data_IF_923840968873
#
_entry.id   IF_923840968873
#
_cell.length_a   1.000
_cell.length_b   1.000
_cell.length_c   1.000
_cell.angle_alpha   90.00
_cell.angle_beta   90.00
_cell.angle_gamma   90.00
#
_symmetry.space_group_name_H-M   'P 1'
#
loop_
_entity.id
_entity.type
_entity.pdbx_description
1 polymer ?
#
# COMPACT_ATOMS: atom_id res chain seq x y z
N UNK A 1 5.24 0.45 -3.69
CA UNK A 1 4.71 1.17 -4.95
C UNK A 1 5.70 1.54 -5.85
N UNK A 2 6.52 2.77 -5.62
CA UNK A 2 6.98 3.23 -5.97
C UNK A 2 7.62 2.37 -6.81
N UNK A 3 8.60 1.42 -6.01
CA UNK A 3 9.26 0.41 -6.94
C UNK A 3 8.93 -0.47 -7.47
N UNK A 4 7.69 -0.82 -7.89
CA UNK A 4 6.66 -1.67 -8.24
C UNK A 4 5.75 -1.06 -9.87
N UNK A 5 6.55 -0.07 -9.86
CA UNK A 5 6.01 0.76 -11.42
C UNK A 5 4.62 0.77 -11.29
N UNK A 6 3.63 1.10 -9.79
CA UNK A 6 2.32 1.53 -10.15
C UNK A 6 2.56 2.94 -10.15
N UNK A 7 1.63 3.45 -11.41
CA UNK A 7 1.58 4.81 -11.99
C UNK A 7 0.82 5.53 -10.55
N UNK A 8 1.11 6.91 -10.36
CA UNK A 8 0.48 7.56 -9.43
C UNK A 8 -0.67 7.75 -9.73
N UNK A 9 -0.86 8.07 -11.08
CA UNK A 9 -2.14 8.72 -12.02
C UNK A 9 -2.03 7.75 -12.89
N UNK A 10 -2.58 6.99 -13.27
CA UNK A 10 -3.45 6.08 -14.29
C UNK A 10 -3.52 6.34 -15.51
N UNK A 11 -5.00 7.70 -15.42
CA UNK A 11 -5.20 7.81 -16.46
C UNK A 11 -5.95 9.70 -16.17
N UNK A 12 -5.37 10.61 -17.12
CA UNK A 12 -6.10 12.01 -17.04
C UNK A 12 -7.20 12.26 -18.00
N UNK A 13 -8.40 12.43 -18.06
CA UNK A 13 -9.49 12.40 -19.05
C UNK A 13 -9.93 14.21 -18.86
N UNK A 14 -9.46 14.89 -19.86
CA UNK A 14 -10.73 16.45 -20.23
C UNK A 14 -11.13 16.11 -20.96
N UNK A 15 -12.57 16.47 -20.23
CA UNK A 15 -13.42 16.51 -21.14
C UNK A 15 -14.15 17.82 -21.57
N UNK A 16 -14.68 18.68 -22.75
CA UNK A 16 -15.45 19.82 -22.55
C UNK A 16 -16.76 19.16 -22.90
N UNK A 17 -17.24 19.79 -21.48
CA UNK A 17 -18.81 19.79 -21.62
C UNK A 17 -19.43 20.76 -22.29
N UNK A 18 -18.78 21.82 -22.70
CA UNK A 18 -19.22 23.30 -23.19
C UNK A 18 -19.88 22.97 -24.95
N UNK A 19 -20.87 24.33 -25.16
CA UNK A 19 -21.01 23.66 -26.80
C UNK A 19 -19.85 24.73 -27.99
N UNK A 20 -19.09 25.03 -27.24
CA UNK A 20 -17.73 25.23 -27.72
C UNK A 20 -16.61 24.61 -27.73
N UNK A 21 -15.27 24.92 -28.89
CA UNK A 21 -13.99 24.59 -28.67
C UNK A 21 -13.78 25.25 -27.57
N UNK A 22 -13.07 24.70 -26.56
CA UNK A 22 -11.96 25.00 -25.48
C UNK A 22 -10.92 24.67 -26.01
N UNK A 23 -9.82 25.49 -25.33
CA UNK A 23 -8.38 25.34 -25.60
C UNK A 23 -8.07 25.97 -24.11
N UNK A 24 -7.38 24.80 -23.49
CA UNK A 24 -6.91 24.76 -22.14
C UNK A 24 -5.60 25.60 -22.74
N UNK A 25 -4.90 25.46 -23.75
CA UNK A 25 -3.20 25.72 -24.04
C UNK A 25 -2.45 24.88 -22.89
N UNK A 26 -2.49 24.63 -21.88
CA UNK A 26 -1.37 24.32 -20.38
C UNK A 26 -2.19 23.71 -19.24
N UNK A 27 -2.47 22.77 -19.07
CA UNK A 27 -2.21 22.18 -17.48
C UNK A 27 -1.57 21.90 -16.77
N UNK A 28 -2.08 22.53 -15.92
CA UNK A 28 -1.28 22.11 -14.29
C UNK A 28 -1.57 21.47 -13.07
N UNK A 29 -0.99 20.17 -12.97
CA UNK A 29 -1.52 18.71 -11.80
C UNK A 29 -0.32 19.43 -10.61
N UNK A 30 -0.87 19.83 -9.37
CA UNK A 30 -0.30 20.29 -8.22
C UNK A 30 -0.71 19.16 -6.77
N UNK A 31 -0.20 19.47 -6.05
CA UNK A 31 -0.87 18.52 -4.63
C UNK A 31 -0.65 19.10 -3.06
N UNK A 32 -1.51 19.76 -2.61
CA UNK A 32 -1.32 20.15 -1.66
C UNK A 32 -1.67 19.20 -0.15
N UNK A 33 -0.58 18.84 1.27
CA UNK A 33 0.76 19.32 0.73
C UNK A 33 1.33 19.15 -0.36
N UNK A 34 2.36 20.29 -0.55
CA UNK A 34 3.54 19.63 -1.97
C UNK A 34 4.23 18.33 -2.01
N UNK A 35 3.72 17.61 -2.73
CA UNK A 35 4.13 15.74 -2.75
C UNK A 35 4.97 15.45 -3.73
N UNK A 36 4.69 16.21 -4.80
CA UNK A 36 5.30 16.55 -6.35
C UNK A 36 5.63 17.77 -6.99
N UNK A 37 6.48 18.00 -7.21
CA UNK A 37 6.73 19.03 -8.37
C UNK A 37 5.79 19.21 -9.57
N UNK A 38 5.28 20.59 -9.56
CA UNK A 38 3.76 20.77 -10.68
C UNK A 38 4.09 20.38 -11.82
N UNK A 39 3.29 19.24 -12.12
CA UNK A 39 3.54 18.52 -13.74
C UNK A 39 2.49 19.25 -14.59
N UNK A 40 3.17 19.81 -15.82
CA UNK A 40 2.51 20.70 -16.34
C UNK A 40 2.86 20.12 -18.20
N UNK A 41 1.63 20.11 -18.67
CA UNK A 41 1.54 19.52 -19.93
C UNK A 41 0.78 20.60 -20.69
N UNK A 42 1.24 20.24 -22.37
CA UNK A 42 0.32 21.03 -23.01
C UNK A 42 -0.93 20.41 -23.74
N UNK A 43 -2.16 20.75 -23.92
CA UNK A 43 -3.36 20.51 -24.36
C UNK A 43 -4.00 20.96 -25.92
N UNK A 44 -4.07 20.04 -26.89
CA UNK A 44 -4.85 20.66 -27.79
C UNK A 44 -5.83 21.34 -27.48
N UNK A 45 -6.18 21.85 -28.43
CA UNK A 45 -8.19 22.37 -28.42
C UNK A 45 -8.82 21.46 -28.78
N UNK A 46 -9.90 21.43 -27.65
CA UNK A 46 -11.14 20.02 -27.22
C UNK A 46 -12.24 20.48 -28.14
N UNK A 47 -12.20 19.99 -29.36
CA UNK A 47 -13.85 20.21 -29.42
C UNK A 47 -15.29 20.08 -28.40
N UNK A 48 -16.44 20.89 -28.52
CA UNK A 48 -17.28 20.70 -27.91
C UNK A 48 -17.96 18.99 -27.90
N UNK A 49 -18.34 18.43 -26.67
CA UNK A 49 -18.44 17.06 -26.62
C UNK A 49 -17.58 16.00 -26.49
N UNK A 50 -16.36 16.43 -26.81
CA UNK A 50 -14.96 15.79 -26.98
C UNK A 50 -14.38 15.76 -25.68
N UNK A 51 -13.27 14.85 -25.75
CA UNK A 51 -12.44 15.17 -24.74
C UNK A 51 -10.76 14.39 -25.00
N UNK A 52 -9.86 14.89 -23.92
CA UNK A 52 -8.17 14.70 -24.18
C UNK A 52 -7.63 13.73 -23.30
N UNK A 53 -7.51 12.76 -23.58
CA UNK A 53 -6.69 11.50 -22.65
C UNK A 53 -5.02 11.72 -23.08
N UNK A 54 -4.68 12.16 -21.11
CA UNK A 54 -3.40 11.47 -21.42
C UNK A 54 -3.26 10.39 -20.11
N UNK A 55 -2.05 9.56 -20.67
CA UNK A 55 -2.31 8.38 -19.82
C UNK A 55 -0.41 8.23 -19.02
N UNK A 56 -0.54 7.88 -18.16
CA UNK A 56 0.64 7.58 -17.06
C UNK A 56 1.16 9.29 -16.97
N UNK A 57 0.78 10.25 -16.95
CA UNK A 57 1.90 11.09 -16.32
C UNK A 57 2.12 11.17 -15.23
N UNK A 58 3.76 11.08 -15.73
CA UNK A 58 5.27 11.34 -15.03
C UNK A 58 5.06 11.75 -13.69
N UNK A 59 3.89 11.91 -12.60
CA UNK A 59 4.21 12.05 -11.29
C UNK A 59 5.04 12.20 -10.49
N UNK A 60 6.57 12.50 -10.02
CA UNK A 60 7.62 11.61 -9.06
C UNK A 60 7.03 12.30 -7.51
N UNK A 61 7.15 11.19 -6.70
CA UNK A 61 7.34 11.46 -5.26
C UNK A 61 9.01 11.37 -4.78
N UNK A 62 9.47 12.24 -3.97
CA UNK A 62 10.53 11.77 -3.21
C UNK A 62 10.71 10.59 -2.77
N UNK A 63 11.69 9.13 -3.01
CA UNK A 63 11.13 8.03 -1.99
C UNK A 63 11.91 8.71 -0.28
N UNK A 64 12.74 10.01 -0.40
CA UNK A 64 13.28 10.40 0.56
C UNK A 64 11.93 10.85 1.91
N UNK A 65 11.27 11.34 1.29
CA UNK A 65 9.80 12.35 1.30
C UNK A 65 8.97 10.44 2.03
N UNK A 66 8.85 9.69 1.23
CA UNK A 66 7.90 8.60 1.52
C UNK A 66 8.49 8.04 2.64
N UNK A 67 9.78 7.47 2.89
CA UNK A 67 10.42 6.99 3.71
C UNK A 67 10.32 7.64 4.61
N UNK A 68 10.63 9.02 5.25
CA UNK A 68 10.15 10.23 6.59
C UNK A 68 8.44 9.62 6.91
N UNK A 69 7.95 9.16 5.98
CA UNK A 69 6.58 9.34 6.51
C UNK A 69 5.98 8.39 8.14
N UNK A 70 5.77 8.80 8.94
CA UNK A 70 5.48 8.27 9.93
C UNK A 70 4.21 7.88 10.56
N UNK A 71 3.25 8.81 9.64
CA UNK A 71 2.05 8.62 9.99
C UNK A 71 0.75 9.02 8.16
N UNK A 72 0.02 8.40 8.14
CA UNK A 72 -0.82 8.96 6.93
C UNK A 72 -1.02 9.95 6.51
N UNK A 73 -0.81 11.07 5.81
CA UNK A 73 -0.81 12.22 4.68
C UNK A 73 -1.96 12.28 3.95
N UNK A 74 -3.27 13.08 4.41
CA UNK A 74 -3.81 13.61 3.10
C UNK A 74 -3.43 15.00 2.66
N UNK A 75 -3.51 14.80 1.33
CA UNK A 75 -3.41 15.68 0.11
C UNK A 75 -4.18 15.52 -0.59
N UNK A 76 -4.34 17.28 -1.06
CA UNK A 76 -5.35 17.29 -2.60
C UNK A 76 -4.71 17.52 -3.23
N UNK A 77 -5.18 16.50 -4.51
CA UNK A 77 -4.78 16.60 -5.75
C UNK A 77 -5.62 17.53 -6.43
N UNK A 78 -4.46 18.73 -7.40
CA UNK A 78 -4.94 19.91 -7.92
C UNK A 78 -4.78 19.90 -9.19
N UNK A 79 -6.00 20.49 -10.46
CA UNK A 79 -5.52 20.60 -11.50
C UNK A 79 -6.09 21.60 -11.99
N UNK A 80 -5.06 22.39 -12.69
CA UNK A 80 -5.72 24.09 -13.51
C UNK A 80 -5.44 23.95 -14.67
N UNK A 81 -6.21 25.16 -15.55
CA UNK A 81 -5.42 25.40 -16.48
C UNK A 81 -4.16 26.53 -16.16
N UNK A 82 -3.27 27.04 -17.02
CA UNK A 82 -1.97 27.88 -16.73
C UNK A 82 -2.71 29.09 -17.33
N UNK A 83 -3.75 29.75 -16.73
CA UNK A 83 -4.13 31.19 -17.15
C UNK A 83 -4.48 31.74 -15.77
N UNK A 84 -3.58 33.09 -15.31
CA UNK A 84 -3.16 33.78 -14.27
C UNK A 84 -4.55 34.26 -12.62
N UNK A 85 -5.80 33.66 -14.17
CA UNK A 85 -6.60 33.98 -13.31
C UNK A 85 -7.90 32.60 -12.82
N UNK A 86 -7.28 31.21 -13.86
CA UNK A 86 -7.93 30.45 -13.81
C UNK A 86 -8.36 29.59 -12.62
N UNK A 87 -9.98 29.27 -12.75
CA UNK A 87 -10.53 28.46 -11.79
C UNK A 87 -9.49 27.09 -11.74
N UNK A 88 -9.83 26.48 -10.26
CA UNK A 88 -9.43 24.94 -10.14
C UNK A 88 -10.43 24.26 -11.20
N UNK A 89 -9.96 23.32 -12.30
CA UNK A 89 -10.83 22.60 -12.73
C UNK A 89 -11.17 21.32 -12.25
N UNK A 90 -10.59 20.47 -11.54
CA UNK A 90 -10.68 19.33 -10.29
C UNK A 90 -9.65 19.48 -9.31
N UNK A 91 -10.26 19.15 -7.93
CA UNK A 91 -9.86 19.08 -6.55
C UNK A 91 -10.18 17.82 -6.46
N UNK A 92 -9.39 16.83 -6.39
CA UNK A 92 -9.81 15.36 -5.36
C UNK A 92 -8.99 15.26 -4.06
N UNK A 93 -9.15 14.60 -2.70
CA UNK A 93 -8.12 13.97 -2.03
C UNK A 93 -7.93 12.99 -2.46
N UNK A 94 -6.44 12.90 -1.79
CA UNK A 94 -5.54 11.44 -2.04
C UNK A 94 -5.13 11.19 -0.29
N UNK A 95 -4.24 10.10 -0.22
CA UNK A 95 -3.78 9.41 0.75
C UNK A 95 -2.25 9.12 0.66
N UNK A 96 -1.25 9.47 1.25
CA UNK A 96 -0.45 8.93 1.27
C UNK A 96 -0.39 8.11 2.37
N UNK A 97 -0.06 6.72 2.19
CA UNK A 97 -0.03 5.73 3.45
C UNK A 97 1.71 5.86 3.64
N UNK A 98 2.15 5.64 5.01
CA UNK A 98 3.11 5.58 5.73
C UNK A 98 3.43 4.16 5.30
N UNK A 99 4.91 4.00 5.27
CA UNK A 99 5.63 2.50 5.15
C UNK A 99 5.15 1.61 5.88
N UNK A 100 4.71 1.90 7.09
CA UNK A 100 3.88 0.56 7.76
C UNK A 100 2.32 0.39 7.63
N UNK A 101 1.73 1.32 6.92
CA UNK A 101 0.45 1.21 6.63
C UNK A 101 0.20 0.48 5.39
N UNK A 102 -1.42 -0.48 4.93
CA UNK A 102 -1.22 -0.94 3.87
C UNK A 102 -3.01 -1.33 3.62
N UNK A 103 -3.45 -0.85 2.53
CA UNK A 103 -4.77 -0.75 2.06
C UNK A 103 -5.23 -1.29 1.24
N UNK A 104 -3.87 -2.18 0.71
CA UNK A 104 -3.84 -3.09 -0.24
C UNK A 104 -5.22 -4.56 -0.28
N UNK A 105 -5.56 -5.11 0.85
CA UNK A 105 -6.75 -5.74 0.93
C UNK A 105 -7.49 -5.37 -0.01
N UNK A 106 -7.72 -4.45 -0.46
CA UNK A 106 -9.60 -3.86 -1.05
C UNK A 106 -9.00 -3.54 -2.32
N UNK A 107 -7.53 -3.58 -2.53
CA UNK A 107 -7.70 -2.91 -3.95
C UNK A 107 -6.90 -3.96 -4.79
N UNK A 108 -5.33 -3.98 -4.71
CA UNK A 108 -4.42 -4.96 -4.87
C UNK A 108 -4.03 -5.97 -3.83
N UNK A 109 -4.31 -7.40 -4.22
CA UNK A 109 -4.47 -8.47 -3.20
C UNK A 109 -2.61 -8.44 -3.20
N UNK A 110 -2.12 -8.53 -4.38
CA UNK A 110 -0.78 -8.74 -5.21
C UNK A 110 0.15 -7.87 -4.14
N UNK A 111 -0.13 -7.30 -3.54
CA UNK A 111 0.36 -5.83 -2.69
C UNK A 111 0.50 -6.43 -1.51
N UNK A 112 0.11 -7.25 -1.28
CA UNK A 112 0.16 -8.04 0.34
C UNK A 112 1.56 -8.79 0.52
N UNK A 113 1.94 -9.15 -0.30
CA UNK A 113 3.49 -10.08 -0.47
C UNK A 113 4.70 -8.76 -0.41
N UNK A 114 4.30 -7.77 -0.65
CA UNK A 114 5.34 -6.89 -0.24
C UNK A 114 5.89 -6.31 1.05
N UNK A 115 4.64 -6.74 2.06
CA UNK A 115 4.27 -7.02 3.59
C UNK A 115 5.02 -7.71 4.22
N UNK A 116 5.29 -8.82 3.68
CA UNK A 116 6.23 -9.81 3.99
C UNK A 116 7.39 -9.59 4.54
N UNK A 117 7.83 -10.19 5.37
CA UNK A 117 9.13 -9.60 6.17
C UNK A 117 9.97 -10.99 6.19
N UNK A 118 10.41 -11.65 5.17
CA UNK A 118 11.01 -12.90 5.69
C UNK A 118 12.01 -12.97 6.01
N UNK A 119 13.04 -11.84 5.93
CA UNK A 119 14.17 -11.72 6.71
C UNK A 119 14.25 -11.31 7.89
N UNK A 120 13.15 -10.68 9.11
CA UNK A 120 13.02 -10.91 10.27
C UNK A 120 13.67 -11.45 11.28
N UNK A 121 14.40 -10.87 11.96
CA UNK A 121 15.17 -11.43 13.10
C UNK A 121 13.98 -12.38 13.94
N UNK A 122 12.73 -11.95 13.93
CA UNK A 122 11.92 -12.51 15.17
C UNK A 122 11.59 -13.84 14.19
N UNK A 123 11.68 -14.14 12.75
CA UNK A 123 11.52 -14.89 11.81
C UNK A 123 12.60 -16.24 12.11
N UNK A 124 13.66 -15.35 12.03
CA UNK A 124 14.94 -16.38 11.97
C UNK A 124 14.45 -17.45 14.00
N UNK A 125 14.62 -16.22 15.04
CA UNK A 125 14.04 -16.94 16.22
C UNK A 125 12.70 -17.86 16.15
N UNK A 126 11.65 -17.79 15.53
CA UNK A 126 10.51 -18.66 15.42
C UNK A 126 11.28 -20.24 14.25
N UNK A 127 12.16 -19.87 13.69
CA UNK A 127 12.45 -20.67 12.96
C UNK A 127 13.89 -21.74 13.54
N UNK A 128 14.50 -21.02 14.17
CA UNK A 128 15.23 -21.38 15.18
C UNK A 128 14.86 -22.72 16.47
N UNK A 129 13.70 -22.06 16.60
CA UNK A 129 12.68 -22.84 18.23
C UNK A 129 11.93 -24.04 17.08
N UNK A 130 11.53 -23.67 16.00
CA UNK A 130 10.81 -24.74 15.53
C UNK A 130 12.04 -26.32 15.15
N UNK A 131 13.26 -25.91 14.44
CA UNK A 131 14.19 -26.86 14.43
C UNK A 131 14.35 -27.45 15.66
N UNK A 132 14.46 -26.56 16.81
CA UNK A 132 14.61 -27.37 18.59
C UNK A 132 13.41 -28.28 18.49
N UNK A 133 12.27 -27.96 18.37
CA UNK A 133 11.34 -28.60 18.29
C UNK A 133 10.80 -29.73 17.68
N UNK A 134 11.34 -29.30 16.13
CA UNK A 134 11.78 -30.54 15.39
C UNK A 134 12.53 -32.13 16.06
N UNK A 135 13.72 -31.46 16.56
CA UNK A 135 15.07 -32.59 17.12
C UNK A 135 13.56 -33.24 18.37
N UNK A 136 13.58 -32.22 19.32
CA UNK A 136 12.69 -33.38 20.09
C UNK A 136 11.42 -34.10 19.76
N UNK A 137 11.02 -33.69 18.81
CA UNK A 137 9.74 -34.82 18.31
C UNK A 137 10.51 -36.05 17.38
N UNK A 138 11.70 -36.28 17.48
CA UNK A 138 12.47 -37.39 16.98
C UNK A 138 13.22 -37.34 15.07
N UNK A 139 12.76 -35.80 15.12
CA UNK A 139 12.92 -35.63 13.11
C UNK A 139 14.10 -34.86 13.29
N UNK A 140 14.34 -34.65 11.92
CA UNK A 140 15.63 -34.12 11.58
C UNK A 140 15.08 -32.55 11.99
N UNK A 141 16.07 -32.06 12.55
CA UNK A 141 16.33 -30.61 12.82
C UNK A 141 15.98 -29.82 11.59
N UNK A 142 16.52 -29.91 10.25
CA UNK A 142 16.46 -29.51 9.16
C UNK A 142 15.31 -28.96 8.23
N UNK A 143 15.10 -27.38 8.46
CA UNK A 143 13.58 -26.74 7.99
C UNK A 143 14.02 -26.96 6.33
N UNK A 144 13.73 -27.98 5.83
CA UNK A 144 14.55 -27.58 4.68
C UNK A 144 13.24 -27.73 3.34
N UNK A 145 12.22 -27.25 3.73
CA UNK A 145 10.66 -26.55 2.67
C UNK A 145 10.20 -28.10 2.20
N UNK A 146 9.96 -27.35 0.78
CA UNK A 146 9.60 -28.60 -0.17
C UNK A 146 10.82 -29.66 -1.04
N UNK A 147 12.23 -29.35 -0.57
CA UNK A 147 13.05 -29.74 -1.41
C UNK A 147 13.14 -31.58 -0.98
N UNK A 148 12.40 -32.05 -0.01
CA UNK A 148 12.37 -33.86 0.67
C UNK A 148 11.52 -34.21 -0.47
N UNK A 149 10.55 -33.78 -1.01
CA UNK A 149 9.19 -33.62 -1.96
C UNK A 149 8.24 -35.15 -1.21
N UNK A 150 8.79 -34.72 0.41
CA UNK A 150 7.71 -35.81 1.21
C UNK A 150 6.68 -35.08 2.11
N UNK A 151 5.74 -34.78 2.07
CA UNK A 151 4.39 -34.56 2.63
C UNK A 151 4.57 -34.53 3.53
N UNK A 152 4.96 -35.58 4.51
CA UNK A 152 4.92 -35.64 5.85
C UNK A 152 6.25 -34.52 6.73
N UNK A 153 7.00 -34.98 5.71
CA UNK A 153 8.17 -34.00 6.48
C UNK A 153 8.22 -32.50 6.34
N UNK A 154 6.69 -32.19 5.23
CA UNK A 154 6.07 -30.52 5.29
C UNK A 154 5.03 -30.35 6.59
N UNK A 155 4.27 -31.52 6.68
CA UNK A 155 3.38 -31.59 8.14
C UNK A 155 4.43 -31.33 9.20
N UNK A 156 5.37 -32.13 9.54
CA UNK A 156 6.28 -32.15 10.58
C UNK A 156 6.93 -30.48 10.81
N UNK A 157 7.43 -30.25 9.58
CA UNK A 157 7.64 -28.53 9.86
C UNK A 157 7.08 -27.72 10.18
N UNK A 158 5.67 -27.84 9.72
CA UNK A 158 4.77 -26.55 9.54
C UNK A 158 4.48 -27.15 11.07
N UNK A 159 4.19 -28.17 11.34
CA UNK A 159 3.41 -28.43 13.38
C UNK A 159 4.52 -27.92 14.02
N UNK A 160 5.82 -28.29 13.97
CA UNK A 160 6.90 -27.36 14.50
C UNK A 160 7.16 -26.13 15.05
N UNK A 161 6.67 -25.50 13.53
CA UNK A 161 6.54 -23.23 13.36
C UNK A 161 5.35 -23.53 14.59
N UNK A 162 4.55 -23.96 14.06
CA UNK A 162 3.18 -23.74 14.53
C UNK A 162 3.76 -23.75 15.86
N UNK A 163 3.92 -25.16 16.85
CA UNK A 163 4.35 -25.09 18.27
C UNK A 163 5.39 -24.06 18.58
N UNK A 164 6.00 -23.65 17.79
CA UNK A 164 7.21 -22.46 18.48
C UNK A 164 6.77 -21.42 18.41
N UNK A 165 5.45 -21.26 17.31
CA UNK A 165 4.63 -19.85 17.78
C UNK A 165 4.02 -19.43 18.75
N UNK A 166 3.47 -20.99 19.25
CA UNK A 166 2.40 -21.21 20.45
C UNK A 166 3.08 -20.84 21.72
N UNK A 167 4.30 -21.52 21.51
CA UNK A 167 5.33 -21.12 22.80
C UNK A 167 5.83 -19.58 22.96
N UNK A 168 5.46 -18.63 21.91
CA UNK A 168 5.83 -17.55 21.69
C UNK A 168 5.16 -16.52 22.83
N UNK A 169 3.80 -17.04 23.74
CA UNK A 169 2.63 -16.78 24.45
C UNK A 169 2.60 -15.69 24.14
N UNK A 170 1.71 -15.61 22.70
CA UNK A 170 1.12 -14.08 22.00
C UNK A 170 0.10 -14.43 22.75
N UNK A 171 -0.02 -13.33 23.35
CA UNK A 171 -1.52 -12.90 24.02
C UNK A 171 -2.22 -11.72 23.17
N UNK A 172 -3.23 -11.89 23.24
CA UNK A 172 -4.34 -10.89 22.66
C UNK A 172 -4.13 -9.58 23.31
N UNK A 173 -4.35 -8.64 22.46
CA UNK A 173 -4.38 -6.99 22.72
C UNK A 173 -5.70 -6.32 21.92
N UNK A 174 -6.49 -5.99 22.57
CA UNK A 174 -7.32 -5.05 21.84
C UNK A 174 -6.79 -3.68 21.50
N UNK A 175 -7.09 -3.81 20.09
CA UNK A 175 -6.92 -2.80 19.25
C UNK A 175 -7.11 -1.32 19.73
N UNK A 176 -5.71 -0.42 19.61
CA UNK A 176 -6.26 0.79 20.61
C UNK A 176 -7.28 2.10 19.16
N UNK A 177 -8.04 2.66 19.91
CA UNK A 177 -9.17 3.32 19.54
C UNK A 177 -8.89 4.08 18.42
N UNK A 178 -7.31 4.10 17.95
CA UNK A 178 -7.01 4.75 16.31
C UNK A 178 -6.74 3.84 15.48
N UNK A 179 -6.91 1.94 15.33
CA UNK A 179 -6.89 1.42 14.63
C UNK A 179 -8.15 1.88 13.97
N UNK A 180 -7.74 2.63 12.40
CA UNK A 180 -9.03 2.22 11.06
C UNK A 180 -9.22 0.94 11.07
N UNK A 181 -10.45 0.13 10.74
CA UNK A 181 -10.43 -0.88 10.25
C UNK A 181 -10.30 -1.12 8.76
N UNK A 182 -10.21 -0.03 8.11
CA UNK A 182 -9.31 -0.11 6.03
C UNK A 182 -7.90 -0.20 6.66
N UNK A 183 -7.34 -0.12 7.33
CA UNK A 183 -5.78 0.36 7.31
C UNK A 183 -5.26 -0.61 8.37
N UNK A 184 -4.34 -1.43 8.54
CA UNK A 184 -3.55 -2.13 9.22
C UNK A 184 -2.39 -1.43 9.09
N UNK A 185 -2.47 -0.67 10.24
CA UNK A 185 -1.12 -0.09 10.79
C UNK A 185 -0.61 -1.06 11.56
N UNK A 186 0.63 -0.95 11.60
CA UNK A 186 1.21 -2.34 12.04
C UNK A 186 2.32 -1.52 13.01
N UNK A 187 1.85 -2.06 14.43
CA UNK A 187 3.11 -1.67 15.86
C UNK A 187 4.25 -2.67 14.86
N UNK A 188 5.48 -1.77 15.63
CA UNK A 188 6.84 -2.42 15.25
C UNK A 188 7.34 -3.71 15.66
N UNK A 189 7.41 -4.99 14.64
CA UNK A 189 7.73 -6.31 15.01
C UNK A 189 8.97 -6.06 15.90
N UNK A 190 9.43 -5.26 16.48
CA UNK A 190 10.97 -5.00 16.92
C UNK A 190 11.14 -5.83 18.46
N UNK A 191 9.90 -6.66 18.91
CA UNK A 191 9.69 -6.88 20.30
C UNK A 191 9.07 -8.26 20.79
N UNK A 192 10.31 -9.17 19.96
CA UNK A 192 10.07 -10.37 20.70
C UNK A 192 11.08 -10.01 22.15
N UNK A 193 11.61 -8.98 22.54
CA UNK A 193 12.28 -8.65 23.75
C UNK A 193 12.09 -7.82 24.57
N UNK A 194 10.66 -7.04 24.95
CA UNK A 194 10.00 -6.42 25.76
C UNK A 194 8.69 -5.88 25.54
N UNK A 195 8.19 -6.13 24.31
CA UNK A 195 6.89 -5.31 24.32
C UNK A 195 5.84 -5.99 23.64
N UNK A 196 4.93 -6.96 23.70
CA UNK A 196 3.96 -7.81 23.11
C UNK A 196 2.64 -7.08 22.78
N UNK A 197 2.51 -7.24 21.28
CA UNK A 197 1.08 -6.72 20.85
C UNK A 197 1.72 -6.76 18.98
N UNK A 198 0.41 -7.72 18.97
CA UNK A 198 -0.19 -7.98 17.39
C UNK A 198 -1.76 -7.95 17.31
N UNK A 199 -2.63 -7.62 16.69
CA UNK A 199 -3.62 -7.40 16.33
C UNK A 199 -4.54 -8.53 15.55
N UNK A 200 -6.02 -8.78 15.84
CA UNK A 200 -6.45 -9.64 15.01
C UNK A 200 -8.00 -9.27 14.19
N UNK A 201 -7.74 -9.57 13.30
CA UNK A 201 -9.01 -9.24 11.81
C UNK A 201 -10.23 -9.72 11.97
N UNK A 202 -10.84 -8.83 11.27
CA UNK A 202 -12.47 -8.90 11.47
C UNK A 202 -13.03 -8.45 10.30
N UNK A 203 -13.77 -9.02 9.40
CA UNK A 203 -14.20 -8.14 8.11
C UNK A 203 -15.89 -7.98 7.95
N UNK A 204 -15.93 -7.24 7.18
CA UNK A 204 -17.41 -6.53 6.80
C UNK A 204 -17.61 -5.87 5.63
N UNK A 205 -17.66 -5.86 4.31
CA UNK A 205 -17.32 -5.20 3.43
C UNK A 205 -19.09 -4.23 2.66
N UNK A 206 -18.77 -3.43 2.06
CA UNK A 206 -19.50 -3.26 0.41
C UNK A 206 -19.17 -1.67 0.08
N UNK A 207 -19.21 -1.99 -1.73
CA UNK A 207 -18.73 -1.06 -2.92
C UNK A 207 -19.96 -0.21 -2.76
N UNK A 208 -19.11 0.50 -3.56
CA UNK A 208 -19.52 1.67 -4.75
C UNK A 208 -18.54 2.69 -5.45
N UNK A 209 -19.14 2.46 -7.04
CA UNK A 209 -18.47 3.59 -7.99
C UNK A 209 -19.42 4.73 -7.85
N UNK A 210 -18.56 5.58 -8.99
CA UNK A 210 -19.04 7.33 -9.38
C UNK A 210 -18.37 7.80 -10.09
N UNK A 211 -19.34 8.02 -10.78
CA UNK A 211 -19.08 8.38 -12.57
C UNK A 211 -19.23 9.63 -12.28
N UNK A 212 -18.36 10.58 -13.11
CA UNK A 212 -17.66 11.84 -13.19
C UNK A 212 -18.48 12.89 -14.66
N UNK A 213 -18.95 14.01 -14.73
CA UNK A 213 -19.58 14.93 -15.78
C UNK A 213 -18.27 14.79 -16.86
#
# INVERSE_FOLDING_TARGET
MQQNFVPLLGILRLINNSQQPVNPQKIIISADPALFEAFEFETPEIAAGHFFELKEPKLSISAEYLLQLKERVKAKLIIKAAAPESAVLHESSISLLAFNECDGYIRLPELISAFIQPNSTVIEKILTNAAVTLKNWGHSSAISGYQTKDPGVVCNIAGAIFAAIASCQINYCVPPASFEFASKSKSKTNTCDSDKEQACLKLSGDLNTSTLF
#
